data_IF_962850722384
#
_entry.id   IF_962850722384
#
_cell.length_a   1.000
_cell.length_b   1.000
_cell.length_c   1.000
_cell.angle_alpha   90.00
_cell.angle_beta   90.00
_cell.angle_gamma   90.00
#
_symmetry.space_group_name_H-M   'P 1'
#
loop_
_entity.id
_entity.type
_entity.pdbx_description
1 polymer ?
#
# COMPACT_ATOMS: atom_id res chain seq x y z
N UNK A 1 9.75 5.06 26.76
CA UNK A 1 8.68 3.27 26.22
C UNK A 1 7.63 4.17 24.88
N UNK A 2 7.81 3.92 23.72
CA UNK A 2 7.07 4.96 22.96
C UNK A 2 6.11 3.58 22.28
N UNK A 3 4.87 3.79 22.94
CA UNK A 3 3.36 2.79 22.57
C UNK A 3 2.83 3.06 20.79
N UNK A 4 2.73 2.39 20.01
CA UNK A 4 2.02 2.81 19.09
C UNK A 4 0.68 2.11 18.73
N UNK A 5 -0.52 2.71 18.49
CA UNK A 5 -1.87 1.42 18.52
C UNK A 5 -1.91 2.10 16.96
N UNK A 6 -2.05 0.70 16.79
CA UNK A 6 -2.88 0.44 15.27
C UNK A 6 -4.21 0.32 15.22
N UNK A 7 -4.88 0.90 14.47
CA UNK A 7 -6.70 0.61 13.89
C UNK A 7 -6.61 -0.56 13.74
N UNK A 8 -5.86 -1.55 12.85
CA UNK A 8 -5.80 -2.67 12.56
C UNK A 8 -5.40 -3.60 12.59
N UNK A 9 -5.81 -4.72 12.60
CA UNK A 9 -5.01 -6.13 13.27
C UNK A 9 -3.64 -6.41 12.34
N UNK A 10 -3.47 -6.38 10.93
CA UNK A 10 -2.79 -6.61 10.15
C UNK A 10 -1.53 -5.12 10.51
N UNK A 11 -0.38 -5.81 10.61
CA UNK A 11 0.86 -4.33 10.98
C UNK A 11 1.98 -5.25 9.62
N UNK A 12 2.99 -3.64 9.07
CA UNK A 12 3.90 -4.28 8.44
C UNK A 12 5.08 -3.45 8.88
N UNK A 13 6.02 -4.26 9.35
CA UNK A 13 7.51 -3.81 9.83
C UNK A 13 8.35 -3.67 9.05
N UNK A 14 8.42 -2.74 8.21
CA UNK A 14 10.09 -2.49 6.79
C UNK A 14 11.08 -1.98 7.69
N UNK A 15 12.64 -1.99 7.54
CA UNK A 15 13.42 -1.90 7.83
C UNK A 15 14.41 -1.41 6.54
N UNK A 16 15.15 -0.63 6.30
CA UNK A 16 15.99 -0.24 5.69
C UNK A 16 17.88 0.35 6.25
N UNK A 17 18.15 -0.64 5.98
CA UNK A 17 20.07 -0.91 6.07
C UNK A 17 20.63 0.40 5.58
N UNK A 18 21.13 1.08 6.22
CA UNK A 18 21.79 2.52 5.19
C UNK A 18 23.32 2.40 5.93
N UNK A 19 23.86 2.05 6.61
CA UNK A 19 24.93 1.82 7.28
C UNK A 19 25.54 0.98 5.93
N UNK A 20 27.09 1.34 6.19
CA UNK A 20 27.51 0.70 4.90
C UNK A 20 28.66 0.06 5.53
N UNK A 21 28.98 -0.46 6.66
CA UNK A 21 30.13 -0.81 7.05
C UNK A 21 29.90 -2.31 7.32
N UNK A 22 31.15 -2.85 6.64
CA UNK A 22 31.04 -4.46 6.81
C UNK A 22 30.86 -5.47 8.38
N UNK A 23 29.57 -6.25 7.98
CA UNK A 23 29.02 -7.12 8.95
C UNK A 23 28.32 -6.51 10.08
N UNK A 24 27.64 -5.02 9.36
CA UNK A 24 26.66 -4.27 9.83
C UNK A 24 25.33 -4.98 9.97
N UNK A 25 25.14 -5.90 8.89
CA UNK A 25 24.12 -6.85 9.17
C UNK A 25 24.39 -7.59 10.38
N UNK A 26 25.06 -7.91 10.20
CA UNK A 26 24.63 -9.79 11.11
C UNK A 26 25.25 -8.89 12.66
N UNK A 27 25.89 -7.91 12.92
CA UNK A 27 25.37 -7.07 14.14
C UNK A 27 23.86 -6.92 14.28
N UNK A 28 23.25 -6.32 13.80
CA UNK A 28 21.80 -6.03 13.67
C UNK A 28 20.76 -7.15 14.06
N UNK A 29 21.03 -8.00 12.83
CA UNK A 29 20.13 -8.86 12.53
C UNK A 29 20.64 -9.90 14.15
N UNK A 30 21.89 -10.18 14.82
CA UNK A 30 22.09 -10.61 16.15
C UNK A 30 21.33 -9.52 17.12
N UNK A 31 20.91 -8.54 17.02
CA UNK A 31 20.58 -7.73 18.15
C UNK A 31 18.92 -7.57 18.18
N UNK A 32 18.49 -8.05 16.68
CA UNK A 32 17.15 -7.40 16.97
C UNK A 32 16.04 -8.49 17.60
N UNK A 33 14.88 -7.68 18.31
CA UNK A 33 14.16 -8.44 18.86
C UNK A 33 12.73 -8.12 18.73
N UNK A 34 11.52 -9.33 18.63
CA UNK A 34 10.37 -9.17 18.17
C UNK A 34 9.59 -10.09 19.10
N UNK A 35 8.87 -9.69 20.36
CA UNK A 35 7.85 -10.74 20.93
C UNK A 35 6.79 -10.26 21.12
N UNK A 36 5.99 -11.05 21.16
CA UNK A 36 4.86 -11.30 21.82
C UNK A 36 4.60 -10.95 23.34
N UNK A 37 3.70 -9.47 23.76
CA UNK A 37 3.85 -9.03 25.27
C UNK A 37 3.60 -9.82 26.19
N UNK A 38 2.74 -11.49 25.88
CA UNK A 38 2.70 -12.29 26.76
C UNK A 38 3.87 -12.82 27.32
N UNK A 39 5.09 -12.18 26.87
CA UNK A 39 6.35 -12.66 27.50
C UNK A 39 7.26 -13.63 26.84
N UNK A 40 6.12 -14.11 25.37
CA UNK A 40 6.69 -15.37 25.13
C UNK A 40 8.10 -14.68 24.05
N UNK A 41 8.82 -14.89 24.27
CA UNK A 41 10.30 -14.42 23.60
C UNK A 41 10.33 -15.37 22.13
N UNK A 42 9.86 -14.59 21.52
CA UNK A 42 10.33 -15.55 19.70
C UNK A 42 11.89 -15.03 19.46
N UNK A 43 12.55 -16.36 18.72
CA UNK A 43 13.46 -15.78 18.04
C UNK A 43 13.51 -15.33 17.65
N UNK A 44 14.32 -14.10 16.59
CA UNK A 44 13.58 -13.28 15.61
C UNK A 44 14.74 -14.10 14.43
N UNK A 45 14.41 -14.58 13.61
CA UNK A 45 15.02 -15.47 12.50
C UNK A 45 14.57 -14.76 11.65
N UNK A 46 15.88 -13.81 10.61
CA UNK A 46 15.81 -13.81 9.29
C UNK A 46 16.15 -14.42 8.46
N UNK A 47 14.66 -14.54 7.72
CA UNK A 47 15.04 -15.80 6.45
C UNK A 47 15.90 -14.75 5.67
N UNK A 48 16.81 -15.35 5.09
CA UNK A 48 18.00 -15.54 3.94
C UNK A 48 18.42 -16.40 2.81
N UNK A 49 18.66 -16.05 1.45
CA UNK A 49 19.18 -15.93 0.87
C UNK A 49 17.88 -17.14 0.01
N UNK A 50 16.75 -17.07 -0.46
CA UNK A 50 16.31 -17.52 -0.64
C UNK A 50 15.92 -16.89 -2.21
N UNK A 51 15.99 -18.22 -2.98
CA UNK A 51 15.57 -17.72 -4.59
C UNK A 51 14.37 -18.64 -4.85
N UNK A 52 13.40 -17.92 -4.48
CA UNK A 52 11.85 -18.36 -5.58
C UNK A 52 11.27 -17.43 -5.91
N UNK A 53 10.15 -17.79 -7.35
CA UNK A 53 9.62 -16.84 -7.52
C UNK A 53 8.64 -16.43 -6.99
N UNK A 54 8.34 -15.07 -6.51
CA UNK A 54 7.57 -14.74 -5.48
C UNK A 54 7.44 -13.14 -5.99
N UNK A 55 5.96 -12.79 -5.96
CA UNK A 55 5.39 -11.73 -6.26
C UNK A 55 4.37 -10.91 -4.92
N UNK A 56 3.99 -10.01 -4.42
CA UNK A 56 3.57 -9.13 -3.69
C UNK A 56 2.40 -8.30 -4.17
N UNK A 57 2.57 -7.80 -5.19
CA UNK A 57 1.57 -7.35 -6.20
C UNK A 57 -0.13 -8.32 -6.17
N UNK A 58 -1.16 -7.24 -6.12
CA UNK A 58 -2.71 -7.57 -6.02
C UNK A 58 -2.76 -8.27 -7.09
N UNK A 59 -3.67 -9.57 -6.58
CA UNK A 59 -4.26 -10.86 -7.65
C UNK A 59 -5.05 -10.27 -8.64
N UNK A 60 -5.36 -10.48 -9.42
CA UNK A 60 -6.28 -10.29 -10.29
C UNK A 60 -7.45 -11.15 -10.53
N UNK A 61 -8.66 -10.47 -11.43
CA UNK A 61 -9.54 -11.44 -11.39
C UNK A 61 -10.27 -11.75 -10.22
N UNK A 62 -11.06 -12.56 -9.80
CA UNK A 62 -11.76 -13.38 -8.47
C UNK A 62 -10.89 -13.51 -7.51
N UNK A 63 -9.60 -13.69 -7.55
CA UNK A 63 -8.44 -13.42 -6.51
C UNK A 63 -8.22 -12.40 -5.57
N UNK A 64 -8.66 -11.37 -6.87
CA UNK A 64 -8.39 -9.64 -5.58
C UNK A 64 -9.56 -9.86 -5.06
N UNK A 65 -10.75 -10.24 -5.59
CA UNK A 65 -12.21 -9.72 -4.29
C UNK A 65 -12.44 -11.30 -3.36
N UNK A 66 -11.46 -12.29 -3.40
CA UNK A 66 -10.92 -13.25 -2.28
C UNK A 66 -10.51 -12.91 -1.47
N UNK A 67 -9.23 -12.14 -2.06
CA UNK A 67 -8.03 -11.19 -0.57
C UNK A 67 -8.99 -10.30 -0.53
N UNK A 68 -9.64 -9.29 -0.61
CA UNK A 68 -10.83 -8.22 0.12
C UNK A 68 -11.97 -9.12 0.87
N UNK A 69 -12.25 -10.28 0.79
CA UNK A 69 -12.86 -10.64 1.78
C UNK A 69 -12.58 -11.10 2.64
N UNK A 70 -11.10 -11.96 2.06
CA UNK A 70 -10.15 -12.18 3.91
C UNK A 70 -9.85 -10.75 4.60
N UNK A 71 -9.54 -9.98 3.95
CA UNK A 71 -9.46 -9.15 4.83
C UNK A 71 -10.27 -8.05 5.67
N UNK A 72 -11.31 -8.16 4.88
CA UNK A 72 -12.89 -7.71 5.35
C UNK A 72 -13.06 -8.60 6.58
N UNK A 73 -12.58 -9.81 6.53
CA UNK A 73 -13.13 -10.89 7.78
C UNK A 73 -11.86 -10.18 8.84
N UNK A 74 -10.85 -10.43 8.46
CA UNK A 74 -9.55 -10.25 9.63
C UNK A 74 -9.66 -8.92 10.27
N UNK A 75 -10.13 -7.52 9.67
CA UNK A 75 -9.54 -6.37 10.25
C UNK A 75 -11.05 -5.91 11.06
N UNK A 76 -10.57 -5.03 11.75
CA UNK A 76 -11.72 -4.38 12.54
C UNK A 76 -12.55 -3.47 11.67
N UNK A 77 -14.08 -3.14 11.51
CA UNK A 77 -14.73 -2.32 10.35
C UNK A 77 -14.46 -0.80 11.19
N UNK A 78 -13.77 -0.04 10.40
CA UNK A 78 -13.56 1.60 10.99
C UNK A 78 -14.41 2.11 10.44
N UNK A 79 -15.05 3.80 11.23
CA UNK A 79 -16.14 4.33 10.82
C UNK A 79 -15.69 4.91 9.19
N UNK A 80 -14.45 5.33 8.86
CA UNK A 80 -14.27 5.71 7.25
C UNK A 80 -14.15 4.64 6.41
N UNK A 81 -14.76 2.98 6.78
CA UNK A 81 -14.79 2.17 5.93
C UNK A 81 -16.06 1.81 5.68
N UNK A 82 -16.82 2.27 6.90
CA UNK A 82 -18.64 1.48 6.61
C UNK A 82 -18.94 1.75 5.05
N UNK A 83 -18.88 2.83 4.78
CA UNK A 83 -19.77 3.39 3.38
C UNK A 83 -19.02 2.44 2.38
N UNK A 84 -17.61 2.03 2.37
CA UNK A 84 -17.18 1.04 1.40
C UNK A 84 -18.22 -0.61 1.90
N UNK A 85 -18.14 -0.84 3.18
CA UNK A 85 -18.49 -2.22 3.40
C UNK A 85 -20.21 -2.04 3.09
N UNK A 86 -20.78 -0.95 2.93
CA UNK A 86 -22.08 -0.74 2.43
C UNK A 86 -22.42 -1.69 1.00
N UNK A 87 -21.50 -0.95 0.11
CA UNK A 87 -20.80 -0.73 -1.06
C UNK A 87 -20.37 -1.91 -1.62
N UNK A 88 -20.23 -3.02 -0.70
CA UNK A 88 -19.82 -4.72 -0.76
C UNK A 88 -20.97 -5.39 -0.71
N UNK A 89 -21.73 -4.93 0.19
CA UNK A 89 -22.47 -5.90 0.21
C UNK A 89 -23.44 -6.49 -0.96
N UNK A 90 -23.70 -5.67 -1.89
CA UNK A 90 -24.82 -6.61 -2.78
C UNK A 90 -23.84 -7.24 -4.16
N UNK A 91 -22.71 -6.91 -3.88
CA UNK A 91 -21.66 -8.02 -4.52
C UNK A 91 -21.32 -9.21 -4.06
N UNK A 92 -21.86 -9.71 -2.63
CA UNK A 92 -21.64 -10.85 -2.09
C UNK A 92 -20.43 -11.36 -0.60
N UNK A 93 -19.67 -9.49 -0.76
CA UNK A 93 -18.99 -9.50 0.43
C UNK A 93 -19.36 -8.89 1.69
N UNK A 94 -19.14 -9.78 2.50
CA UNK A 94 -19.58 -8.90 4.11
C UNK A 94 -19.11 -9.88 5.01
N UNK A 95 -18.66 -9.13 6.00
CA UNK A 95 -18.32 -9.88 7.33
C UNK A 95 -18.24 -10.50 8.20
N UNK A 96 -17.57 -11.64 8.44
CA UNK A 96 -18.12 -12.89 9.22
C UNK A 96 -18.52 -14.09 8.02
N UNK A 97 -18.69 -13.24 7.06
CA UNK A 97 -19.32 -14.39 5.23
C UNK A 97 -18.19 -14.63 4.73
N UNK A 98 -17.96 -16.07 3.89
CA UNK A 98 -17.23 -16.89 2.86
C UNK A 98 -17.59 -16.32 1.81
N UNK A 99 -16.22 -16.11 1.12
CA UNK A 99 -16.61 -15.50 -0.14
C UNK A 99 -16.93 -16.76 -1.07
N UNK A 100 -18.41 -16.60 -1.70
CA UNK A 100 -18.92 -17.73 -2.33
C UNK A 100 -20.02 -16.95 -3.35
N UNK A 101 -19.72 -16.12 -3.92
CA UNK A 101 -20.37 -15.32 -5.17
C UNK A 101 -21.26 -16.20 -6.03
N UNK A 102 -22.32 -15.65 -6.20
CA UNK A 102 -23.14 -16.22 -7.59
C UNK A 102 -22.50 -16.04 -8.38
N UNK A 103 -23.18 -16.35 -9.76
CA UNK A 103 -22.74 -16.64 -11.30
C UNK A 103 -22.81 -14.94 -11.65
N UNK A 104 -24.29 -14.22 -10.76
CA UNK A 104 -23.94 -13.10 -11.71
C UNK A 104 -23.05 -12.58 -10.74
N UNK A 105 -22.88 -12.25 -9.91
CA UNK A 105 -21.99 -11.73 -8.92
C UNK A 105 -20.47 -11.73 -9.25
N UNK A 106 -20.17 -13.51 -9.64
CA UNK A 106 -18.53 -13.29 -10.50
C UNK A 106 -18.77 -12.50 -11.65
N UNK A 107 -19.56 -12.82 -12.71
CA UNK A 107 -19.58 -11.93 -13.78
C UNK A 107 -19.10 -10.71 -13.28
N UNK A 108 -20.21 -9.79 -12.44
CA UNK A 108 -19.47 -8.35 -11.92
C UNK A 108 -18.23 -8.28 -11.26
N UNK A 109 -18.56 -8.80 -10.43
CA UNK A 109 -16.50 -9.01 -9.67
C UNK A 109 -15.27 -9.31 -11.18
N UNK A 110 -15.43 -9.98 -11.88
CA UNK A 110 -14.31 -9.93 -12.70
C UNK A 110 -14.61 -8.45 -13.37
N UNK A 111 -15.60 -8.70 -14.14
CA UNK A 111 -14.96 -7.12 -14.63
C UNK A 111 -15.23 -5.84 -14.13
N UNK A 112 -15.43 -5.82 -12.91
CA UNK A 112 -14.86 -4.95 -12.13
C UNK A 112 -13.15 -4.85 -11.87
N UNK A 113 -12.87 -5.92 -11.37
CA UNK A 113 -11.54 -5.75 -11.45
C UNK A 113 -10.44 -5.41 -12.23
N UNK A 114 -11.01 -5.60 -13.62
CA UNK A 114 -10.28 -5.48 -14.99
C UNK A 114 -10.43 -4.10 -15.15
N UNK A 115 -11.88 -3.29 -15.27
CA UNK A 115 -11.80 -2.54 -14.99
C UNK A 115 -11.31 -1.00 -14.00
N UNK A 116 -11.04 -1.74 -12.70
CA UNK A 116 -10.57 -1.00 -11.59
C UNK A 116 -8.94 -1.35 -11.83
N UNK A 117 -8.61 -1.68 -12.32
CA UNK A 117 -6.91 -2.01 -12.63
C UNK A 117 -6.54 -1.21 -13.91
N UNK A 118 -8.17 -0.64 -14.74
CA UNK A 118 -7.24 0.40 -16.04
C UNK A 118 -7.71 1.23 -15.46
N UNK A 119 -8.53 2.02 -14.26
CA UNK A 119 -8.18 3.05 -13.29
C UNK A 119 -7.28 3.33 -12.64
N UNK A 120 -7.27 2.29 -12.02
CA UNK A 120 -5.62 2.32 -11.28
C UNK A 120 -4.25 3.10 -12.36
N UNK A 121 -4.36 1.94 -13.81
CA UNK A 121 -3.26 2.53 -14.53
C UNK A 121 -3.01 3.78 -15.10
N UNK A 122 -4.52 4.79 -15.31
CA UNK A 122 -4.67 5.64 -15.66
C UNK A 122 -4.16 6.92 -14.67
N UNK A 123 -4.47 6.45 -13.44
CA UNK A 123 -4.50 7.58 -12.45
C UNK A 123 -2.69 7.43 -12.20
N UNK A 124 -2.10 6.42 -12.49
CA UNK A 124 -0.65 6.31 -12.40
C UNK A 124 0.29 7.38 -13.64
N UNK A 125 -0.71 7.36 -15.06
CA UNK A 125 0.10 8.32 -16.05
C UNK A 125 -0.49 9.28 -15.49
N UNK A 126 -1.91 9.55 -15.60
CA UNK A 126 -2.67 10.80 -15.48
C UNK A 126 -3.47 11.28 -14.83
N UNK A 127 -2.20 11.67 -12.97
CA UNK A 127 -2.27 11.74 -11.95
C UNK A 127 -3.76 12.90 -11.86
N UNK A 128 -4.60 13.23 -11.65
CA UNK A 128 -5.89 14.75 -11.73
C UNK A 128 -5.27 15.20 -10.03
N UNK A 129 -4.31 14.62 -9.37
CA UNK A 129 -4.12 15.37 -8.25
C UNK A 129 -2.47 16.09 -8.04
N UNK A 130 -1.77 16.15 -9.22
CA UNK A 130 -0.37 16.24 -9.09
C UNK A 130 -0.25 17.54 -10.51
N UNK A 131 0.61 18.37 -10.41
CA UNK A 131 1.10 18.71 -11.55
C UNK A 131 2.86 18.73 -11.46
N UNK A 132 3.27 18.98 -12.83
CA UNK A 132 4.78 18.98 -12.95
C UNK A 132 5.42 19.88 -12.27
N UNK A 133 6.53 19.26 -11.16
CA UNK A 133 6.78 19.76 -10.14
C UNK A 133 8.23 21.02 -11.01
N UNK A 134 8.48 20.77 -11.92
CA UNK A 134 9.60 21.05 -12.56
C UNK A 134 8.82 21.72 -13.89
N UNK A 135 8.75 23.03 -14.61
CA UNK A 135 8.58 23.58 -15.85
C UNK A 135 8.89 23.18 -16.85
N UNK A 136 7.88 23.23 -17.59
CA UNK A 136 8.27 22.15 -19.10
C UNK A 136 8.66 20.69 -19.21
N UNK A 137 8.31 20.01 -17.80
CA UNK A 137 8.47 18.42 -17.62
C UNK A 137 7.16 17.76 -17.45
N UNK A 138 7.49 16.58 -16.90
CA UNK A 138 6.25 16.05 -17.00
C UNK A 138 6.52 14.78 -15.31
N UNK A 139 7.56 15.56 -14.73
CA UNK A 139 8.44 14.95 -13.23
C UNK A 139 7.19 15.46 -12.18
N UNK A 140 6.80 14.79 -11.60
CA UNK A 140 5.86 14.78 -10.09
C UNK A 140 6.57 14.22 -9.19
N UNK A 141 5.84 14.06 -8.03
CA UNK A 141 5.70 13.81 -6.69
C UNK A 141 5.17 12.41 -7.16
N UNK A 142 6.18 11.30 -6.87
CA UNK A 142 5.34 10.05 -7.58
C UNK A 142 4.25 9.51 -5.80
N UNK A 143 4.56 9.87 -4.66
CA UNK A 143 3.95 10.14 -3.32
C UNK A 143 3.73 11.50 -2.94
N UNK A 144 2.74 11.88 -2.81
CA UNK A 144 1.95 13.32 -2.36
C UNK A 144 0.89 13.33 -1.58
N UNK A 145 0.82 12.65 -0.43
CA UNK A 145 -0.62 12.67 0.46
C UNK A 145 0.06 12.27 1.80
N UNK A 146 -1.09 12.75 2.66
CA UNK A 146 -0.56 13.11 4.50
C UNK A 146 -0.25 11.80 4.85
N UNK A 147 0.47 11.57 6.03
CA UNK A 147 0.99 9.84 6.32
C UNK A 147 -0.42 9.17 6.81
N UNK A 148 -1.21 10.00 7.36
CA UNK A 148 -2.67 9.63 7.89
C UNK A 148 -3.71 9.47 7.14
N UNK A 149 -3.08 9.27 5.66
CA UNK A 149 -4.29 9.61 4.08
C UNK A 149 -5.78 10.07 4.15
N UNK A 150 -5.39 10.96 5.01
CA UNK A 150 -6.46 11.92 5.34
C UNK A 150 -6.69 12.86 5.68
N UNK A 151 -7.53 14.05 4.81
CA UNK A 151 -7.64 15.48 5.50
C UNK A 151 -8.84 16.05 6.31
N UNK A 152 -8.92 16.82 6.83
CA UNK A 152 -10.12 17.22 7.45
C UNK A 152 -11.35 17.37 6.75
N UNK A 153 -11.14 16.89 5.38
CA UNK A 153 -12.70 17.08 4.24
C UNK A 153 -12.79 15.68 3.17
N UNK A 154 -11.55 15.17 3.08
CA UNK A 154 -11.89 13.57 2.37
C UNK A 154 -10.45 12.78 2.75
N UNK A 155 -10.81 11.93 2.41
CA UNK A 155 -9.79 10.35 2.67
C UNK A 155 -9.04 10.69 1.05
N UNK A 156 -7.58 10.63 1.05
CA UNK A 156 -6.99 10.92 -0.44
C UNK A 156 -6.67 9.34 -0.91
N UNK A 157 -7.79 9.08 -1.33
CA UNK A 157 -8.72 7.97 -2.28
C UNK A 157 -7.30 7.99 -3.69
N UNK A 158 -7.44 8.74 -4.37
CA UNK A 158 -6.92 8.68 -5.73
C UNK A 158 -4.95 8.66 -5.52
N UNK A 159 -4.59 9.42 -4.48
CA UNK A 159 -3.02 9.69 -3.86
C UNK A 159 -2.51 7.85 -3.86
N UNK A 160 -3.47 7.63 -2.49
CA UNK A 160 -3.30 6.20 -2.39
C UNK A 160 -3.37 4.88 -3.06
N UNK A 161 -4.20 5.18 -3.98
CA UNK A 161 -4.63 4.06 -5.25
C UNK A 161 -3.37 4.29 -5.75
N UNK A 162 -3.01 5.47 -6.42
CA UNK A 162 -1.77 5.73 -7.07
C UNK A 162 -0.50 5.47 -6.90
N UNK A 163 0.28 5.34 -5.46
CA UNK A 163 1.61 5.12 -4.84
C UNK A 163 1.43 3.64 -4.78
N UNK A 164 0.13 2.90 -3.77
CA UNK A 164 0.19 2.04 -3.41
C UNK A 164 -0.26 0.41 -4.71
N UNK A 165 -0.09 1.29 -5.85
CA UNK A 165 -0.66 0.09 -7.70
C UNK A 165 0.98 0.32 -8.02
N UNK A 166 2.14 1.22 -7.38
CA UNK A 166 3.56 1.00 -8.25
C UNK A 166 4.56 0.78 -7.22
N UNK A 167 4.28 0.75 -5.67
CA UNK A 167 5.09 0.74 -4.52
C UNK A 167 4.06 0.21 -3.51
N UNK A 168 5.22 -0.07 -2.44
CA UNK A 168 4.62 -0.08 -1.03
C UNK A 168 5.34 0.63 0.12
N UNK A 169 4.48 0.93 1.21
CA UNK A 169 5.36 1.49 2.22
C UNK A 169 5.21 2.90 1.89
N UNK A 170 4.67 3.50 3.04
CA UNK A 170 5.44 5.37 2.91
C UNK A 170 6.02 5.63 4.83
N UNK A 171 6.62 6.76 4.61
CA UNK A 171 7.06 6.84 6.02
C UNK A 171 6.82 8.59 5.88
N UNK A 172 7.20 9.71 7.54
CA UNK A 172 7.31 10.67 7.49
C UNK A 172 8.77 10.93 6.37
N UNK A 173 9.66 10.71 6.74
CA UNK A 173 11.07 10.66 5.80
C UNK A 173 10.70 10.48 4.79
N UNK A 174 10.16 9.85 4.24
CA UNK A 174 9.17 9.95 2.76
C UNK A 174 8.80 11.27 2.30
N UNK A 175 7.54 11.05 3.31
CA UNK A 175 6.57 12.43 2.32
C UNK A 175 7.35 13.89 2.89
N UNK A 176 7.71 13.91 3.59
CA UNK A 176 8.64 15.82 4.42
C UNK A 176 9.77 15.33 4.83
N UNK A 177 10.70 14.80 3.75
CA UNK A 177 12.18 14.85 4.76
C UNK A 177 12.31 16.18 5.09
N UNK A 178 13.74 15.79 5.88
CA UNK A 178 14.22 17.45 6.51
C UNK A 178 15.94 17.25 5.63
N UNK A 179 16.51 18.48 4.92
CA UNK A 179 17.54 18.30 4.54
C UNK A 179 18.58 17.82 4.85
N UNK A 180 19.30 16.97 4.81
CA UNK A 180 20.19 15.56 4.85
C UNK A 180 19.55 14.38 5.50
N UNK A 181 18.22 14.27 5.57
CA UNK A 181 17.96 13.09 5.56
C UNK A 181 16.11 12.41 5.22
N UNK A 182 16.21 11.32 4.92
CA UNK A 182 15.34 10.78 4.01
C UNK A 182 15.25 10.92 2.77
N UNK A 183 14.38 10.94 1.75
CA UNK A 183 14.11 10.52 0.56
C UNK A 183 13.11 11.27 0.02
N UNK A 184 13.28 11.95 -1.45
CA UNK A 184 11.98 12.40 -2.27
C UNK A 184 12.28 11.84 -3.79
N UNK A 185 11.04 10.37 -3.72
CA UNK A 185 11.10 10.16 -5.37
C UNK A 185 10.00 10.94 -6.19
N UNK A 186 10.97 11.44 -7.21
CA UNK A 186 10.17 11.62 -8.40
C UNK A 186 9.47 10.99 -9.61
N UNK A 187 8.86 10.94 -10.11
CA UNK A 187 8.39 9.98 -11.24
C UNK A 187 7.97 10.59 -12.39
N UNK A 188 8.05 10.06 -14.08
CA UNK A 188 7.34 10.69 -14.63
C UNK A 188 7.25 8.99 -15.51
N UNK A 189 6.14 9.28 -16.55
CA UNK A 189 5.25 8.33 -17.47
C UNK A 189 5.23 8.93 -18.94
N UNK A 190 6.17 9.95 -18.69
CA UNK A 190 6.56 10.05 -20.40
C UNK A 190 7.85 10.68 -20.24
N UNK A 191 8.77 10.70 -21.64
CA UNK A 191 9.65 11.15 -22.43
C UNK A 191 9.21 12.55 -22.53
N UNK A 192 10.99 13.03 -23.37
CA UNK A 192 10.53 14.73 -23.26
C UNK A 192 9.42 14.59 -24.71
N UNK A 193 9.34 14.24 -25.47
CA UNK A 193 9.02 14.33 -26.96
C UNK A 193 6.85 14.73 -26.66
N UNK A 194 6.32 14.55 -25.45
CA UNK A 194 5.10 15.23 -25.18
C UNK A 194 4.68 15.93 -26.41
N UNK A 195 3.82 15.50 -27.16
CA UNK A 195 3.07 16.47 -27.95
C UNK A 195 1.87 16.93 -27.10
N UNK A 196 1.94 18.10 -27.25
CA UNK A 196 0.49 19.26 -26.65
C UNK A 196 0.49 18.95 -25.12
N UNK A 197 0.62 20.35 -24.85
CA UNK A 197 0.26 20.59 -23.70
C UNK A 197 -0.26 22.11 -24.03
#
# INVERSE_FOLDING_TARGET
MNVFQSATNNIFIGLRILDTTPGYFDQFASAYMMARLDGRQGTCRFITGKDVEWSATAPRGLDYWKLLSDIVNEEPVRPVDKAWMAMLLPLGIEKGKRFDPDERQQSVLLKGAAMGELMNRNLQVNPRFAEAYWPGTSWYKSFDFHIAQETDTHIELDERATWFYEAVTSTQGMVNPTPGAGQVDMTTKRDSNVCGV
#
